data_IF_863212878665
#
_entry.id   IF_863212878665
#
_cell.length_a   1.000
_cell.length_b   1.000
_cell.length_c   1.000
_cell.angle_alpha   90.00
_cell.angle_beta   90.00
_cell.angle_gamma   90.00
#
_symmetry.space_group_name_H-M   'P 1'
#
loop_
_entity.id
_entity.type
_entity.pdbx_description
1 polymer ?
#
# COMPACT_ATOMS: atom_id res chain seq x y z
N UNK A 1 21.15 5.45 13.40
CA UNK A 1 19.62 5.13 12.61
C UNK A 1 19.68 3.95 11.60
N UNK A 2 19.12 3.13 11.55
CA UNK A 2 19.20 1.63 10.97
C UNK A 2 19.32 2.13 9.53
N UNK A 3 19.65 1.82 8.78
CA UNK A 3 19.87 1.75 7.39
C UNK A 3 18.78 0.46 6.77
N UNK A 4 18.07 1.06 6.18
CA UNK A 4 16.92 0.33 5.56
C UNK A 4 17.85 -0.69 4.18
N UNK A 5 17.75 -1.73 4.13
CA UNK A 5 18.24 -2.29 3.49
C UNK A 5 17.10 -2.76 2.14
N UNK A 6 17.80 -2.04 1.33
CA UNK A 6 16.67 -2.04 -0.34
C UNK A 6 16.62 -3.58 -0.64
N UNK A 7 15.31 -3.42 -1.17
CA UNK A 7 14.89 -4.68 -1.42
C UNK A 7 14.62 -4.71 -3.50
N UNK A 8 14.83 -5.43 -3.76
CA UNK A 8 14.71 -5.53 -5.01
C UNK A 8 13.40 -5.28 -5.70
N UNK A 9 13.14 -4.93 -6.89
CA UNK A 9 11.81 -4.80 -7.83
C UNK A 9 11.50 -5.72 -7.96
N UNK A 10 9.88 -6.35 -7.57
CA UNK A 10 9.25 -7.38 -8.19
C UNK A 10 9.45 -7.32 -9.66
N UNK A 11 9.38 -8.59 -10.09
CA UNK A 11 9.53 -8.93 -11.26
C UNK A 11 8.03 -8.52 -12.39
N UNK A 12 7.35 -8.73 -11.56
CA UNK A 12 5.83 -8.38 -12.31
C UNK A 12 5.62 -6.76 -11.92
N UNK A 13 6.26 -5.96 -11.69
CA UNK A 13 6.57 -4.74 -11.90
C UNK A 13 6.82 -4.10 -13.14
N UNK A 14 6.32 -3.43 -13.74
CA UNK A 14 6.23 -2.59 -15.36
C UNK A 14 6.16 -1.50 -15.64
N UNK A 15 7.06 -0.27 -15.41
CA UNK A 15 6.53 1.07 -15.45
C UNK A 15 6.35 1.65 -16.28
N UNK A 16 6.12 0.90 -17.39
CA UNK A 16 6.04 1.23 -18.87
C UNK A 16 4.64 0.85 -18.98
N UNK A 17 3.53 0.51 -17.98
CA UNK A 17 2.19 -0.19 -17.48
C UNK A 17 1.41 0.88 -16.66
N UNK A 18 1.76 1.87 -16.31
CA UNK A 18 1.52 2.80 -15.05
C UNK A 18 -0.22 3.47 -15.75
N UNK A 19 -0.51 4.01 -16.73
CA UNK A 19 -1.20 4.37 -17.22
C UNK A 19 -2.32 3.41 -17.48
N UNK A 20 -2.08 2.16 -17.96
CA UNK A 20 -2.67 0.96 -17.79
C UNK A 20 -4.05 1.03 -16.59
N UNK A 21 -5.79 -0.03 -17.38
CA UNK A 21 -6.26 -0.43 -16.14
C UNK A 21 -6.36 -1.86 -16.33
N UNK A 22 -5.61 -2.85 -15.28
CA UNK A 22 -5.88 -4.17 -15.52
C UNK A 22 -6.21 -5.05 -14.36
N UNK A 23 -6.54 -6.24 -15.11
CA UNK A 23 -7.13 -6.99 -13.27
C UNK A 23 -6.00 -7.53 -13.06
N UNK A 24 -5.77 -7.19 -11.23
CA UNK A 24 -4.75 -7.89 -10.34
C UNK A 24 -4.81 -9.49 -10.70
N UNK A 25 -3.86 -10.53 -10.79
CA UNK A 25 -4.00 -11.85 -10.51
C UNK A 25 -3.98 -11.73 -8.31
N UNK A 26 -4.76 -11.53 -7.86
CA UNK A 26 -4.67 -11.17 -6.11
C UNK A 26 -4.05 -12.71 -5.83
N UNK A 27 -5.03 -13.82 -6.09
CA UNK A 27 -4.80 -15.37 -5.64
C UNK A 27 -2.54 -15.15 -5.30
N UNK A 28 -2.48 -15.22 -6.78
CA UNK A 28 -1.12 -15.28 -7.11
C UNK A 28 -0.07 -14.47 -6.40
N UNK A 29 -0.65 -13.21 -6.66
CA UNK A 29 -0.02 -11.81 -5.53
C UNK A 29 0.24 -12.58 -4.16
N UNK A 30 -0.77 -13.24 -3.57
CA UNK A 30 -0.35 -13.26 -2.19
C UNK A 30 0.35 -14.37 -2.09
N UNK A 31 0.74 -15.86 -2.86
CA UNK A 31 1.12 -16.38 -2.94
C UNK A 31 2.86 -16.04 -3.10
N UNK A 32 2.85 -15.23 -3.77
CA UNK A 32 4.00 -15.09 -4.43
C UNK A 32 5.06 -13.76 -3.22
N UNK A 33 3.90 -12.96 -2.28
CA UNK A 33 3.99 -12.35 -1.16
C UNK A 33 5.08 -12.99 -0.17
N UNK A 34 4.10 -13.92 0.16
CA UNK A 34 4.56 -15.21 1.10
C UNK A 34 5.77 -15.89 0.38
N UNK A 35 6.09 -16.02 -0.27
CA UNK A 35 7.28 -16.59 -0.80
C UNK A 35 8.57 -15.48 -0.89
N UNK A 36 8.29 -14.04 -0.95
CA UNK A 36 9.20 -13.27 -1.16
C UNK A 36 9.96 -13.15 0.56
N UNK A 37 8.56 -13.14 1.38
CA UNK A 37 8.86 -12.94 2.73
C UNK A 37 10.14 -13.73 3.49
N UNK A 38 9.56 -15.03 2.61
CA UNK A 38 10.97 -15.96 3.15
C UNK A 38 12.19 -16.49 2.51
N UNK A 39 12.02 -15.50 1.13
CA UNK A 39 13.59 -15.31 0.52
C UNK A 39 13.97 -14.31 1.02
N UNK A 40 13.51 -13.22 1.74
CA UNK A 40 14.70 -12.30 2.14
C UNK A 40 14.40 -12.13 3.71
N UNK A 41 13.67 -13.33 4.13
CA UNK A 41 13.78 -13.47 5.66
C UNK A 41 13.19 -12.38 6.53
N UNK A 42 12.12 -11.64 6.14
CA UNK A 42 11.54 -10.84 6.62
C UNK A 42 11.07 -11.15 7.82
N UNK A 43 11.30 -10.63 8.92
CA UNK A 43 10.07 -10.85 10.35
C UNK A 43 8.70 -10.27 10.39
N UNK A 44 7.78 -10.96 11.04
CA UNK A 44 6.37 -10.52 11.28
C UNK A 44 6.64 -9.13 11.57
N UNK A 45 5.82 -8.01 11.54
CA UNK A 45 5.45 -6.81 11.80
C UNK A 45 5.51 -7.11 13.28
N UNK A 46 5.01 -8.05 13.97
CA UNK A 46 4.90 -7.72 15.16
C UNK A 46 5.89 -7.42 15.94
N UNK A 47 7.21 -8.13 15.55
CA UNK A 47 8.56 -8.51 15.49
C UNK A 47 9.60 -6.85 15.82
N UNK A 48 8.81 -6.11 14.71
CA UNK A 48 9.28 -4.75 14.38
C UNK A 48 9.36 -3.86 16.05
N UNK A 49 10.70 -2.16 15.33
CA UNK A 49 10.31 -1.87 16.07
C UNK A 49 9.08 -0.70 16.03
N UNK A 50 7.74 -0.53 17.38
CA UNK A 50 7.14 0.03 16.13
C UNK A 50 7.73 1.70 16.19
N UNK A 51 7.16 1.97 15.06
CA UNK A 51 7.44 3.89 15.06
C UNK A 51 5.56 4.17 14.61
N UNK A 52 5.55 5.27 14.99
CA UNK A 52 4.30 6.34 15.26
C UNK A 52 4.46 7.08 14.15
N UNK A 53 3.38 7.08 12.91
CA UNK A 53 3.70 7.60 11.33
C UNK A 53 2.30 8.37 11.46
N UNK A 54 1.89 9.63 11.02
CA UNK A 54 0.59 9.81 10.15
C UNK A 54 0.92 10.22 9.09
N UNK A 55 -0.30 9.53 8.52
CA UNK A 55 -0.65 9.28 6.91
C UNK A 55 -1.81 10.10 6.87
N UNK A 56 -1.54 11.19 6.25
CA UNK A 56 -3.09 11.75 5.09
C UNK A 56 -3.42 11.27 4.64
N UNK A 57 -4.68 10.55 4.14
CA UNK A 57 -5.30 9.87 3.04
C UNK A 57 -6.68 10.41 2.87
N UNK A 58 -6.32 10.43 1.56
CA UNK A 58 -7.95 11.41 0.77
C UNK A 58 -7.94 12.77 1.37
N UNK A 59 -6.88 13.80 1.43
CA UNK A 59 -7.00 15.09 2.00
C UNK A 59 -6.95 15.80 0.88
N UNK A 60 -8.10 15.63 -0.07
CA UNK A 60 -8.79 16.30 -0.79
C UNK A 60 -9.85 17.46 -0.41
N UNK A 61 -10.01 18.45 -1.16
CA UNK A 61 -10.60 19.35 -0.93
C UNK A 61 -12.31 18.76 -0.84
N UNK A 62 -12.29 18.42 -2.20
CA UNK A 62 -13.55 17.83 -2.78
C UNK A 62 -13.85 16.51 -1.34
N UNK A 63 -13.29 16.34 -0.29
CA UNK A 63 -13.99 15.13 0.20
C UNK A 63 -13.53 15.69 1.85
N UNK A 64 -13.10 17.00 2.03
CA UNK A 64 -13.37 17.61 3.22
C UNK A 64 -14.00 18.92 3.77
N UNK A 65 -13.88 19.35 2.70
CA UNK A 65 -14.93 20.65 2.75
C UNK A 65 -16.29 20.48 2.64
N UNK A 66 -17.16 21.62 3.39
CA UNK A 66 -18.62 21.35 3.04
C UNK A 66 -18.86 21.89 1.95
N UNK A 67 -20.02 21.52 1.28
CA UNK A 67 -20.30 21.86 0.16
C UNK A 67 -19.80 21.44 -1.22
N UNK A 68 -19.02 20.20 -0.87
CA UNK A 68 -18.30 18.54 -1.64
C UNK A 68 -19.45 18.09 -2.26
N UNK A 69 -19.55 17.39 -3.22
CA UNK A 69 -20.20 16.03 -3.64
C UNK A 69 -19.55 14.91 -2.82
N UNK A 70 -18.56 15.00 -2.33
CA UNK A 70 -18.43 13.36 -1.73
C UNK A 70 -18.58 13.42 0.06
N UNK A 71 -18.90 14.44 0.35
CA UNK A 71 -19.31 14.48 2.06
C UNK A 71 -20.24 13.84 2.61
N UNK A 72 -20.90 13.64 2.34
CA UNK A 72 -22.48 12.61 2.17
C UNK A 72 -22.11 11.46 2.41
N UNK A 73 -20.89 10.42 1.97
CA UNK A 73 -20.35 9.15 2.24
C UNK A 73 -20.25 8.48 3.34
N UNK A 74 -19.90 9.72 4.58
CA UNK A 74 -19.37 9.04 5.62
C UNK A 74 -20.54 9.11 6.74
N UNK A 75 -21.79 9.71 6.74
CA UNK A 75 -22.63 9.37 7.65
C UNK A 75 -23.65 8.71 8.08
N UNK A 76 -23.77 7.56 7.44
CA UNK A 76 -24.42 6.29 6.89
C UNK A 76 -23.99 5.01 7.02
N UNK A 77 -23.18 4.98 7.73
CA UNK A 77 -22.17 3.50 8.48
C UNK A 77 -22.18 3.90 9.95
#
# INVERSE_FOLDING_TARGET
MATATELPTPEFFDATKVDQVWRLPYQQRAAEARQWAQQYQMPPVSEEVQRTLLLLIDVQNTFCLPDFELDSAVTSL
#
